data_IF_609674948273
#
_entry.id   IF_609674948273
#
_cell.length_a   1.000
_cell.length_b   1.000
_cell.length_c   1.000
_cell.angle_alpha   90.00
_cell.angle_beta   90.00
_cell.angle_gamma   90.00
#
_symmetry.space_group_name_H-M   'P 1'
#
loop_
_entity.id
_entity.type
_entity.pdbx_description
1 polymer ?
#
# COMPACT_ATOMS: atom_id res chain seq x y z
N UNK A 1 4.97 7.75 41.90
CA UNK A 1 4.41 7.63 40.72
C UNK A 1 4.78 6.34 40.08
N UNK A 2 4.21 5.75 39.32
CA UNK A 2 4.68 4.49 38.50
C UNK A 2 5.09 4.88 37.27
N UNK A 3 6.13 4.40 36.52
CA UNK A 3 6.28 4.40 35.06
C UNK A 3 5.26 3.91 34.01
N UNK A 4 4.73 4.68 33.82
CA UNK A 4 3.62 4.06 32.68
C UNK A 4 4.63 3.87 31.40
N UNK A 5 4.38 2.70 30.79
CA UNK A 5 5.07 1.89 29.62
C UNK A 5 3.64 1.06 28.74
N UNK A 6 4.32 1.62 27.74
CA UNK A 6 3.32 0.78 26.71
C UNK A 6 3.78 0.14 25.84
N UNK A 7 3.06 -1.34 25.41
CA UNK A 7 3.40 -2.73 25.15
C UNK A 7 3.02 -3.23 23.95
N UNK A 8 3.36 -3.78 22.73
CA UNK A 8 2.95 -3.78 21.92
C UNK A 8 2.22 -5.43 22.17
N UNK A 9 1.24 -5.77 21.58
CA UNK A 9 0.20 -7.06 22.07
C UNK A 9 0.36 -7.77 20.79
N UNK A 10 0.07 -7.35 19.54
CA UNK A 10 0.16 -8.11 17.95
C UNK A 10 0.26 -7.19 17.40
N UNK A 11 0.57 -8.18 16.39
CA UNK A 11 1.10 -7.17 14.96
C UNK A 11 0.35 -8.18 13.71
N UNK A 12 0.12 -7.55 12.55
CA UNK A 12 -0.54 -8.02 11.66
C UNK A 12 0.10 -7.35 10.45
N UNK A 13 0.11 -7.89 9.44
CA UNK A 13 -0.21 -7.19 7.95
C UNK A 13 -0.28 -8.04 7.19
N UNK A 14 -1.16 -7.33 5.95
CA UNK A 14 -1.37 -7.81 4.53
C UNK A 14 -0.31 -7.42 3.38
N UNK A 15 -0.67 -8.05 2.31
CA UNK A 15 0.23 -8.07 1.35
C UNK A 15 -0.39 -9.13 -0.18
N UNK A 16 -0.96 -7.99 -0.53
CA UNK A 16 -1.96 -8.55 -1.38
C UNK A 16 -1.69 -9.29 -2.73
N UNK A 17 -1.93 -10.27 -3.40
CA UNK A 17 -1.21 -11.75 -4.09
C UNK A 17 -1.09 -11.19 -5.70
N UNK A 18 -1.56 -9.79 -5.64
CA UNK A 18 -1.20 -9.51 -7.75
C UNK A 18 0.16 -9.30 -7.89
N UNK A 19 0.58 -9.24 -8.54
CA UNK A 19 1.91 -9.27 -8.76
C UNK A 19 2.14 -8.31 -9.47
N UNK A 20 2.66 -7.27 -9.83
CA UNK A 20 3.02 -6.14 -10.97
C UNK A 20 4.90 -6.62 -10.73
N UNK A 21 5.27 -6.82 -12.39
CA UNK A 21 6.71 -6.67 -12.26
C UNK A 21 7.17 -5.53 -12.92
N UNK A 22 8.56 -5.10 -12.82
CA UNK A 22 9.19 -3.98 -14.10
C UNK A 22 8.48 -4.43 -15.33
N UNK A 23 8.33 -5.13 -15.86
CA UNK A 23 8.27 -5.60 -17.28
C UNK A 23 6.69 -5.23 -18.16
N UNK A 24 5.63 -5.21 -16.38
CA UNK A 24 4.50 -4.29 -16.85
C UNK A 24 4.31 -3.06 -17.27
N UNK A 25 5.26 -2.44 -17.02
CA UNK A 25 5.48 -1.06 -17.08
C UNK A 25 6.45 -0.55 -18.31
N UNK A 26 6.49 -1.21 -19.35
CA UNK A 26 7.31 -1.37 -20.54
C UNK A 26 6.91 -0.73 -21.58
N UNK A 27 5.39 -0.86 -21.66
CA UNK A 27 4.94 -0.67 -22.68
C UNK A 27 4.15 1.15 -22.46
N UNK A 28 4.16 1.30 -20.72
CA UNK A 28 3.72 2.45 -20.76
C UNK A 28 4.47 4.07 -21.17
N UNK A 29 3.48 4.84 -21.82
CA UNK A 29 3.88 6.43 -21.90
C UNK A 29 4.68 6.57 -20.37
N UNK A 30 5.90 7.73 -21.26
CA UNK A 30 6.66 8.19 -19.57
C UNK A 30 6.14 9.79 -20.44
N UNK A 31 6.44 10.60 -19.22
CA UNK A 31 6.16 12.11 -19.49
C UNK A 31 7.46 12.96 -18.79
N UNK A 32 7.84 13.60 -18.97
CA UNK A 32 9.33 14.77 -18.69
C UNK A 32 8.22 15.79 -17.15
N UNK A 33 8.86 16.38 -16.67
CA UNK A 33 8.30 17.40 -15.74
C UNK A 33 7.61 18.61 -16.25
N UNK A 34 7.73 18.99 -17.81
CA UNK A 34 6.91 19.81 -18.56
C UNK A 34 5.69 18.91 -19.31
N UNK A 35 5.62 17.51 -18.68
CA UNK A 35 4.27 17.07 -19.10
C UNK A 35 4.84 16.63 -20.83
N UNK A 36 5.77 16.47 -21.47
CA UNK A 36 6.36 16.22 -22.36
C UNK A 36 6.51 14.76 -22.31
N UNK A 37 5.92 14.11 -23.72
CA UNK A 37 6.56 12.33 -23.99
C UNK A 37 7.60 12.27 -23.87
N UNK A 38 8.07 11.62 -23.56
CA UNK A 38 9.80 10.89 -22.99
C UNK A 38 9.64 9.94 -24.81
N UNK A 39 11.27 10.14 -25.18
CA UNK A 39 11.27 9.45 -26.53
C UNK A 39 12.03 7.86 -26.38
N UNK A 40 12.85 7.80 -25.01
CA UNK A 40 13.56 6.86 -24.37
C UNK A 40 12.70 5.59 -24.46
N UNK A 41 13.28 4.54 -24.87
CA UNK A 41 12.27 3.44 -24.98
C UNK A 41 11.93 2.38 -23.76
N UNK A 42 11.18 2.69 -23.41
CA UNK A 42 10.07 1.56 -21.84
C UNK A 42 11.18 1.09 -21.55
N UNK A 43 11.97 -0.17 -21.79
CA UNK A 43 12.71 -0.98 -21.43
C UNK A 43 14.03 -0.31 -20.64
N UNK A 44 14.50 0.90 -21.06
CA UNK A 44 15.57 1.38 -20.59
C UNK A 44 14.88 2.25 -19.79
N UNK A 45 13.78 3.08 -19.72
CA UNK A 45 13.40 3.86 -18.27
C UNK A 45 13.08 2.71 -17.45
N UNK A 46 12.47 1.72 -18.01
CA UNK A 46 12.12 0.68 -16.88
C UNK A 46 13.26 -0.50 -15.78
N UNK A 47 14.50 -0.49 -16.43
CA UNK A 47 16.16 -0.51 -16.54
C UNK A 47 16.62 0.47 -15.06
N UNK A 48 16.45 1.36 -15.35
CA UNK A 48 16.56 2.85 -14.09
C UNK A 48 15.68 2.23 -13.23
N UNK A 49 14.88 2.25 -12.77
CA UNK A 49 13.63 1.93 -11.90
C UNK A 49 14.08 0.98 -10.98
N UNK A 50 14.78 -0.13 -11.40
CA UNK A 50 15.55 -1.08 -10.80
C UNK A 50 16.81 -0.81 -10.03
N UNK A 51 17.97 -0.19 -10.88
CA UNK A 51 19.29 0.50 -10.73
C UNK A 51 18.90 1.08 -9.73
N UNK A 52 17.51 2.47 -9.05
CA UNK A 52 17.62 3.03 -8.57
C UNK A 52 16.82 2.69 -6.98
N UNK A 53 15.91 1.93 -7.45
CA UNK A 53 14.58 1.31 -5.97
C UNK A 53 15.19 -0.10 -6.11
N UNK A 54 15.75 -0.77 -6.46
CA UNK A 54 16.08 -2.03 -5.85
C UNK A 54 14.77 -3.06 -6.51
N UNK A 55 14.00 -2.54 -6.55
CA UNK A 55 12.17 -3.07 -6.94
C UNK A 55 12.66 -3.70 -8.18
N UNK A 56 12.07 -5.02 -8.30
CA UNK A 56 11.53 -5.68 -9.43
C UNK A 56 10.38 -6.06 -9.63
N UNK A 57 9.66 -6.29 -8.58
CA UNK A 57 7.89 -6.47 -8.22
C UNK A 57 7.54 -5.78 -7.24
N UNK A 58 6.30 -5.46 -7.15
CA UNK A 58 5.41 -5.15 -6.36
C UNK A 58 3.86 -5.74 -6.61
N UNK A 59 3.11 -5.40 -5.27
CA UNK A 59 2.02 -6.16 -5.08
C UNK A 59 0.75 -4.90 -5.03
N UNK A 60 0.25 -5.05 -5.48
CA UNK A 60 -1.21 -4.14 -6.13
C UNK A 60 -2.89 -5.50 -5.49
N UNK A 61 -3.34 -3.96 -4.81
CA UNK A 61 -4.84 -4.56 -4.85
C UNK A 61 -5.50 -5.02 -5.80
N UNK A 62 -6.65 -5.78 -5.62
CA UNK A 62 -7.74 -5.75 -6.22
C UNK A 62 -8.39 -4.62 -7.02
N UNK A 63 -9.19 -4.80 -8.01
CA UNK A 63 -9.83 -3.25 -8.63
C UNK A 63 -10.73 -3.54 -7.64
N UNK A 64 -11.41 -4.48 -7.28
CA UNK A 64 -12.32 -3.86 -5.68
C UNK A 64 -11.85 -3.90 -4.58
N UNK A 65 -10.68 -4.03 -4.18
CA UNK A 65 -10.14 -3.88 -2.68
C UNK A 65 -9.34 -2.24 -2.77
N UNK A 66 -10.48 -1.58 -1.40
CA UNK A 66 -10.13 -0.14 -0.72
C UNK A 66 -9.19 -0.18 -0.07
N UNK A 67 -8.57 1.01 -0.18
CA UNK A 67 -7.54 1.24 1.31
C UNK A 67 -8.00 0.58 2.84
N UNK A 68 -9.25 1.08 3.07
CA UNK A 68 -9.46 0.35 4.45
C UNK A 68 -9.86 -1.78 4.30
N UNK A 69 -10.13 -2.27 3.08
CA UNK A 69 -10.27 -3.78 3.08
C UNK A 69 -8.72 -3.91 3.27
N UNK A 70 -7.75 -3.79 2.97
CA UNK A 70 -6.53 -4.13 2.93
C UNK A 70 -5.87 -3.98 4.65
N UNK A 71 -6.43 -2.96 5.03
CA UNK A 71 -6.04 -2.64 6.59
C UNK A 71 -7.11 -3.15 7.58
N UNK A 72 -7.99 -3.61 7.06
CA UNK A 72 -9.35 -4.14 8.24
C UNK A 72 -8.59 -5.50 7.82
N UNK A 73 -8.16 -6.25 7.13
CA UNK A 73 -7.54 -7.91 6.78
C UNK A 73 -6.58 -7.50 8.08
N UNK A 74 -5.30 -6.82 7.73
CA UNK A 74 -4.06 -6.70 8.44
C UNK A 74 -5.00 -6.35 10.23
N UNK A 75 -5.48 -5.81 10.36
CA UNK A 75 -6.02 -5.40 11.67
C UNK A 75 -7.18 -6.56 12.15
N UNK A 76 -7.42 -7.67 11.55
CA UNK A 76 -7.97 -9.18 12.23
C UNK A 76 -6.64 -9.76 12.63
N UNK A 77 -5.66 -9.84 11.94
CA UNK A 77 -4.46 -10.20 11.74
C UNK A 77 -4.13 -10.36 13.67
N UNK A 78 -3.62 -9.02 13.19
CA UNK A 78 -3.38 -8.43 14.62
C UNK A 78 -3.91 -8.34 15.96
N UNK A 79 -5.15 -8.43 16.00
CA UNK A 79 -6.50 -8.68 16.88
C UNK A 79 -6.31 -9.92 17.23
N UNK A 80 -6.39 -10.94 16.48
CA UNK A 80 -5.86 -12.24 16.74
C UNK A 80 -4.98 -13.06 17.47
N UNK A 81 -3.79 -12.17 16.75
CA UNK A 81 -2.52 -12.60 17.56
C UNK A 81 -2.55 -11.87 19.24
N UNK A 82 -3.12 -10.78 19.14
CA UNK A 82 -3.50 -9.84 20.90
C UNK A 82 -4.03 -10.67 21.23
N UNK A 83 -4.64 -11.73 21.07
CA UNK A 83 -5.77 -12.27 21.40
C UNK A 83 -7.23 -11.79 22.44
N UNK A 84 -7.02 -10.66 22.11
CA UNK A 84 -8.04 -9.65 22.48
C UNK A 84 -9.88 -9.35 21.68
N UNK A 85 -10.80 -8.99 22.60
CA UNK A 85 -11.49 -8.84 21.79
C UNK A 85 -11.75 -7.49 21.09
N UNK A 86 -12.15 -7.14 19.59
CA UNK A 86 -12.05 -6.23 18.95
C UNK A 86 -13.02 -4.66 19.61
N UNK A 87 -14.08 -5.28 20.64
CA UNK A 87 -14.76 -3.83 21.38
C UNK A 87 -14.06 -3.75 22.90
N UNK A 88 -12.48 -3.83 23.01
CA UNK A 88 -11.77 -3.52 24.00
C UNK A 88 -11.00 -2.56 23.28
N UNK A 89 -10.94 -2.26 21.99
CA UNK A 89 -10.20 -1.29 21.64
C UNK A 89 -10.70 -0.02 21.85
N UNK A 90 -9.78 1.30 22.77
CA UNK A 90 -10.67 2.54 22.68
C UNK A 90 -10.40 3.92 21.67
N UNK A 91 -9.24 2.87 20.54
CA UNK A 91 -8.54 4.13 19.45
C UNK A 91 -8.47 2.79 18.40
N UNK A 92 -8.66 3.49 17.28
CA UNK A 92 -8.05 3.28 15.88
C UNK A 92 -7.52 4.67 15.61
N UNK A 93 -6.16 4.37 14.69
CA UNK A 93 -5.14 5.02 14.17
C UNK A 93 -5.35 4.27 13.14
N UNK A 94 -5.49 5.23 11.82
CA UNK A 94 -5.24 4.80 10.58
C UNK A 94 -4.82 5.86 9.74
N UNK A 95 -3.50 5.10 9.79
CA UNK A 95 -2.34 6.63 8.82
C UNK A 95 -2.57 6.23 7.28
N UNK A 96 -2.52 6.96 6.41
CA UNK A 96 -2.47 6.97 4.88
C UNK A 96 -2.76 7.88 4.23
N UNK A 97 -1.99 7.89 3.00
CA UNK A 97 -1.58 9.67 2.13
C UNK A 97 -2.48 9.80 1.17
N UNK A 98 -3.71 8.73 0.68
CA UNK A 98 -4.55 9.32 0.01
C UNK A 98 -6.15 8.78 0.28
N UNK A 99 -6.51 8.92 1.19
CA UNK A 99 -7.66 8.18 2.11
C UNK A 99 -8.37 6.82 1.51
N UNK A 100 -9.67 6.67 0.79
CA UNK A 100 -10.13 5.95 -0.22
C UNK A 100 -10.57 6.75 -1.40
N UNK A 101 -10.46 6.31 -2.12
CA UNK A 101 -10.63 6.73 -3.59
C UNK A 101 -10.91 5.40 -4.34
N UNK A 102 -13.04 5.85 -4.55
CA UNK A 102 -13.69 5.16 -6.01
C UNK A 102 -12.98 5.32 -7.38
N UNK A 103 -13.44 4.53 -8.24
CA UNK A 103 -13.10 4.66 -9.71
C UNK A 103 -13.42 6.23 -9.92
N UNK A 104 -14.30 6.88 -9.43
CA UNK A 104 -14.80 8.16 -9.95
C UNK A 104 -14.21 9.15 -9.19
N UNK A 105 -12.81 8.94 -8.74
CA UNK A 105 -12.54 9.66 -7.91
C UNK A 105 -12.63 10.69 -6.61
N UNK A 106 -13.90 10.21 -6.00
CA UNK A 106 -14.64 10.32 -5.06
C UNK A 106 -13.97 10.20 -3.75
N UNK A 107 -13.56 11.27 -2.61
CA UNK A 107 -12.87 9.86 -1.89
C UNK A 107 -14.33 10.10 -1.15
N UNK A 108 -14.19 8.75 -0.23
CA UNK A 108 -15.33 8.39 0.80
C UNK A 108 -14.71 8.80 2.28
N UNK A 109 -15.81 9.68 3.06
CA UNK A 109 -15.15 10.31 3.98
C UNK A 109 -14.77 9.14 5.09
#
# INVERSE_FOLDING_TARGET
MGLLYSVITGSGSYVPPKIISNNDFISNEFYDTNGEKLTTPGAVIVNKFVEITTISERRYADENQKTSDLALIASQKAIKEAGIDKEELDYIIFAHNFGETSHDNIKAD
#
